data_IF_952241411317
#
_entry.id   IF_952241411317
#
_cell.length_a   1.000
_cell.length_b   1.000
_cell.length_c   1.000
_cell.angle_alpha   90.00
_cell.angle_beta   90.00
_cell.angle_gamma   90.00
#
_symmetry.space_group_name_H-M   'P 1'
#
loop_
_entity.id
_entity.type
_entity.pdbx_description
1 polymer ?
#
# COMPACT_ATOMS: atom_id res chain seq x y z
N UNK A 1 6.08 -17.78 17.82
CA UNK A 1 6.99 -18.55 16.63
C UNK A 1 7.88 -17.44 16.66
N UNK A 2 7.47 -16.25 16.54
CA UNK A 2 8.51 -14.55 15.92
C UNK A 2 9.92 -14.92 16.81
N UNK A 3 9.32 -14.66 17.84
CA UNK A 3 10.72 -15.10 19.34
C UNK A 3 11.89 -16.10 18.79
N UNK A 4 11.47 -17.20 19.34
CA UNK A 4 12.43 -18.05 18.33
C UNK A 4 12.86 -18.07 17.35
N UNK A 5 12.58 -17.86 16.22
CA UNK A 5 12.94 -17.28 15.13
C UNK A 5 14.22 -16.08 14.98
N UNK A 6 13.60 -15.03 15.59
CA UNK A 6 14.60 -14.11 16.00
C UNK A 6 15.91 -14.31 17.07
N UNK A 7 15.69 -15.45 17.99
CA UNK A 7 16.67 -15.69 19.16
C UNK A 7 17.55 -16.23 18.28
N UNK A 8 16.84 -17.48 16.98
CA UNK A 8 18.34 -18.57 16.34
C UNK A 8 18.78 -17.76 15.05
N UNK A 9 17.91 -16.55 14.94
CA UNK A 9 18.50 -15.63 14.02
C UNK A 9 19.75 -15.13 14.23
N UNK A 10 19.73 -14.43 15.54
CA UNK A 10 20.95 -13.66 16.15
C UNK A 10 21.76 -14.80 17.09
N UNK A 11 21.75 -16.07 17.34
CA UNK A 11 22.56 -17.09 17.86
C UNK A 11 23.29 -17.62 16.16
N UNK A 12 22.94 -17.17 15.05
CA UNK A 12 23.42 -17.64 14.19
C UNK A 12 24.44 -16.42 13.48
N UNK A 13 24.26 -14.80 13.54
CA UNK A 13 24.45 -14.06 13.37
C UNK A 13 24.30 -12.79 14.30
N UNK A 14 25.37 -12.64 15.20
CA UNK A 14 24.95 -10.95 15.95
C UNK A 14 24.87 -9.87 15.54
N UNK A 15 23.80 -9.27 15.40
CA UNK A 15 23.35 -8.42 15.01
C UNK A 15 22.93 -8.83 13.71
N UNK A 16 22.36 -9.78 13.03
CA UNK A 16 21.48 -10.06 11.96
C UNK A 16 20.16 -8.60 12.58
N UNK A 17 19.88 -8.28 10.95
CA UNK A 17 18.54 -7.59 11.09
C UNK A 17 17.05 -9.14 11.23
N UNK A 18 16.17 -8.76 12.08
CA UNK A 18 15.41 -9.87 12.26
C UNK A 18 14.04 -9.25 12.46
N UNK A 19 12.72 -9.58 11.62
CA UNK A 19 11.49 -9.02 11.47
C UNK A 19 10.68 -10.12 11.98
N UNK A 20 9.77 -9.71 12.42
CA UNK A 20 8.58 -10.36 13.21
C UNK A 20 7.10 -10.56 11.87
N UNK A 21 6.87 -11.66 11.28
CA UNK A 21 6.22 -12.02 11.01
C UNK A 21 4.81 -13.01 10.92
N UNK A 22 4.68 -13.41 11.63
CA UNK A 22 3.41 -13.86 12.24
C UNK A 22 2.07 -13.76 11.80
N UNK A 23 1.07 -13.87 10.93
CA UNK A 23 0.03 -13.69 10.85
C UNK A 23 -1.14 -15.09 11.60
N UNK A 24 -2.13 -13.93 12.00
CA UNK A 24 -3.50 -15.12 12.87
C UNK A 24 -4.41 -15.17 11.70
N UNK A 25 -4.56 -16.05 10.91
CA UNK A 25 -5.77 -16.49 10.09
C UNK A 25 -6.89 -17.19 10.99
N UNK A 26 -8.16 -16.78 10.60
CA UNK A 26 -9.03 -17.34 10.84
C UNK A 26 -9.38 -18.25 10.12
N UNK A 27 -10.63 -19.05 9.94
CA UNK A 27 -11.08 -20.79 8.92
C UNK A 27 -12.81 -20.26 9.22
N UNK A 28 -13.22 -20.21 8.16
CA UNK A 28 -14.36 -20.59 8.30
C UNK A 28 -14.83 -22.14 8.58
N UNK A 29 -15.56 -22.43 9.25
CA UNK A 29 -15.69 -23.94 10.10
C UNK A 29 -16.35 -24.67 8.79
N UNK A 30 -17.36 -23.78 8.34
CA UNK A 30 -18.64 -24.43 7.35
C UNK A 30 -18.04 -24.86 5.82
N UNK A 31 -16.58 -24.33 5.55
CA UNK A 31 -16.06 -24.22 4.24
C UNK A 31 -14.48 -24.70 4.81
N UNK A 32 -14.26 -24.40 5.52
CA UNK A 32 -12.13 -24.88 5.86
C UNK A 32 -11.98 -23.34 5.35
N UNK A 33 -12.55 -22.28 4.14
CA UNK A 33 -11.78 -21.73 3.56
C UNK A 33 -11.24 -20.01 4.70
N UNK A 34 -10.13 -19.98 4.28
CA UNK A 34 -9.38 -18.61 5.51
C UNK A 34 -10.74 -17.55 5.37
N UNK A 35 -11.07 -17.34 6.54
CA UNK A 35 -11.46 -15.76 5.96
C UNK A 35 -11.99 -15.24 7.49
N UNK A 36 -12.43 -13.92 7.28
CA UNK A 36 -12.90 -13.18 8.66
C UNK A 36 -12.24 -11.86 8.41
N UNK A 37 -11.89 -11.11 8.01
CA UNK A 37 -11.09 -9.74 7.79
C UNK A 37 -11.63 -8.97 9.09
N UNK A 38 -12.10 -8.87 10.08
CA UNK A 38 -12.53 -7.99 11.04
C UNK A 38 -11.82 -8.44 11.78
N UNK A 39 -12.00 -9.76 12.22
CA UNK A 39 -10.54 -10.73 13.31
C UNK A 39 -9.18 -10.68 12.96
N UNK A 40 -9.30 -11.02 11.61
CA UNK A 40 -7.55 -10.92 10.93
C UNK A 40 -6.87 -9.19 11.32
N UNK A 41 -7.60 -8.57 10.59
CA UNK A 41 -6.91 -7.09 11.18
C UNK A 41 -6.86 -6.67 12.65
N UNK A 42 -7.49 -7.00 13.78
CA UNK A 42 -7.87 -6.93 15.12
C UNK A 42 -6.66 -7.53 15.84
N UNK A 43 -5.75 -8.96 15.34
CA UNK A 43 -5.22 -9.72 15.28
C UNK A 43 -3.83 -9.24 15.31
N UNK A 44 -3.62 -8.99 13.53
CA UNK A 44 -2.61 -7.73 13.28
C UNK A 44 -2.01 -6.61 13.78
N UNK A 45 -3.35 -5.65 14.00
CA UNK A 45 -3.12 -4.42 14.76
C UNK A 45 -2.11 -4.86 16.32
N UNK A 46 -2.99 -5.74 17.20
CA UNK A 46 -2.28 -6.37 18.47
C UNK A 46 -1.10 -7.02 18.22
N UNK A 47 -0.63 -7.88 17.19
CA UNK A 47 0.38 -8.36 16.96
C UNK A 47 1.36 -7.59 16.75
N UNK A 48 1.05 -6.45 15.78
CA UNK A 48 2.11 -5.05 15.55
C UNK A 48 2.44 -4.19 16.69
N UNK A 49 1.32 -4.06 17.76
CA UNK A 49 1.74 -3.08 18.72
C UNK A 49 2.47 -3.85 19.97
N UNK A 50 2.18 -5.38 20.01
CA UNK A 50 3.36 -6.06 20.31
C UNK A 50 4.74 -6.10 20.47
N UNK A 51 4.82 -6.44 18.78
CA UNK A 51 6.71 -5.96 18.47
C UNK A 51 7.04 -4.53 18.33
N UNK A 52 5.94 -3.33 18.35
CA UNK A 52 6.70 -2.02 18.72
C UNK A 52 7.11 -2.66 20.02
N UNK A 53 6.22 -2.27 20.67
CA UNK A 53 6.45 -2.44 22.30
C UNK A 53 7.96 -3.10 22.60
N UNK A 54 8.00 -4.21 22.08
CA UNK A 54 9.36 -4.80 22.21
C UNK A 54 10.75 -4.45 21.81
N UNK A 55 10.39 -3.27 20.41
CA UNK A 55 11.07 -2.90 19.36
C UNK A 55 11.61 -3.67 18.32
N UNK A 56 10.84 -4.63 18.15
CA UNK A 56 11.07 -5.19 16.84
C UNK A 56 10.05 -4.69 15.52
N UNK A 57 10.81 -4.55 14.19
CA UNK A 57 10.10 -4.50 12.82
C UNK A 57 8.69 -5.77 12.74
N UNK A 58 7.85 -5.04 12.22
CA UNK A 58 7.11 -5.99 11.93
C UNK A 58 6.81 -5.82 10.23
N UNK A 59 6.18 -7.20 9.99
CA UNK A 59 5.83 -7.57 8.98
C UNK A 59 4.10 -7.81 8.87
N UNK A 60 3.66 -7.34 7.84
CA UNK A 60 2.29 -7.89 8.04
C UNK A 60 1.66 -8.60 6.49
N UNK A 61 0.94 -9.75 6.20
CA UNK A 61 0.22 -9.89 4.87
C UNK A 61 -1.00 -9.14 5.08
N UNK A 62 -1.53 -8.39 6.08
CA UNK A 62 -2.77 -7.73 5.81
C UNK A 62 -2.18 -6.93 4.87
N UNK A 63 -2.61 -6.44 3.81
CA UNK A 63 -2.30 -5.08 2.84
C UNK A 63 -1.90 -5.10 1.51
N UNK A 64 -3.31 -5.22 0.51
CA UNK A 64 -3.14 -5.35 -1.09
C UNK A 64 -3.45 -6.64 -1.41
N UNK A 65 -4.10 -7.32 -0.15
CA UNK A 65 -3.85 -8.99 -0.87
C UNK A 65 -5.75 -9.08 -0.64
N UNK A 66 -6.34 -9.87 -1.46
CA UNK A 66 -7.26 -11.00 -1.69
C UNK A 66 -7.86 -12.07 -1.35
N UNK A 67 -9.18 -12.47 -0.42
CA UNK A 67 -9.88 -13.89 -0.58
C UNK A 67 -10.65 -13.71 -2.04
N UNK A 68 -10.66 -12.94 -2.85
CA UNK A 68 -10.90 -13.17 -3.91
C UNK A 68 -10.41 -13.59 -5.43
N UNK A 69 -11.32 -14.67 -6.23
CA UNK A 69 -10.31 -15.57 -7.09
C UNK A 69 -9.54 -14.46 -8.19
N UNK A 70 -10.04 -13.72 -8.58
CA UNK A 70 -9.69 -12.66 -9.16
C UNK A 70 -9.87 -11.36 -8.63
N UNK A 71 -9.93 -10.14 -9.44
CA UNK A 71 -9.82 -8.67 -9.54
C UNK A 71 -10.96 -8.14 -9.57
N UNK A 72 -11.97 -8.15 -8.70
CA UNK A 72 -13.34 -7.68 -8.75
C UNK A 72 -13.68 -7.08 -7.91
N UNK A 73 -14.77 -6.52 -7.90
CA UNK A 73 -15.16 -5.45 -6.63
C UNK A 73 -14.75 -5.96 -5.06
N UNK A 74 -15.31 -6.99 -4.90
CA UNK A 74 -15.14 -7.91 -3.89
C UNK A 74 -13.01 -7.78 -3.23
N UNK A 75 -12.53 -8.33 -4.40
CA UNK A 75 -10.81 -7.32 -4.20
C UNK A 75 -11.01 -6.21 -3.94
N UNK A 76 -11.48 -5.39 -4.66
CA UNK A 76 -10.80 -4.00 -4.36
C UNK A 76 -11.60 -3.25 -3.23
N UNK A 77 -12.67 -4.20 -2.65
CA UNK A 77 -13.13 -3.60 -0.92
C UNK A 77 -12.03 -4.37 0.09
N UNK A 78 -12.04 -5.72 -0.27
CA UNK A 78 -11.19 -6.03 0.60
C UNK A 78 -9.51 -6.05 0.92
N UNK A 79 -9.07 -5.39 -0.46
CA UNK A 79 -7.90 -4.91 -0.55
C UNK A 79 -7.26 -3.19 0.17
N UNK A 80 -8.98 -2.56 -0.01
CA UNK A 80 -8.76 -1.03 0.20
C UNK A 80 -8.69 -0.87 2.08
N UNK A 81 -9.72 -2.29 2.14
CA UNK A 81 -9.87 -2.07 3.96
C UNK A 81 -8.57 -2.70 4.53
N UNK A 82 -7.89 -3.53 3.90
CA UNK A 82 -6.72 -4.39 4.48
C UNK A 82 -5.50 -3.02 4.36
N UNK A 83 -5.80 -2.34 3.34
CA UNK A 83 -4.58 -1.33 3.04
C UNK A 83 -4.76 -0.34 4.45
N UNK A 84 -6.21 -0.04 4.54
CA UNK A 84 -6.15 0.85 5.71
C UNK A 84 -5.71 0.89 6.85
N UNK A 85 -6.46 -0.94 7.33
CA UNK A 85 -5.50 -1.23 8.45
C UNK A 85 -4.13 -1.00 8.80
N UNK A 86 -3.43 -0.97 7.69
CA UNK A 86 -1.95 -0.80 7.94
C UNK A 86 -1.77 0.63 8.44
N UNK A 87 -2.46 1.60 8.01
CA UNK A 87 -2.63 2.97 8.98
C UNK A 87 -2.44 3.06 10.03
N UNK A 88 -3.30 2.05 10.27
CA UNK A 88 -3.63 2.45 11.58
C UNK A 88 -2.72 1.10 12.85
N UNK A 89 -2.01 0.04 12.23
CA UNK A 89 -0.68 -0.54 13.05
C UNK A 89 0.29 -0.51 12.39
N UNK A 90 0.59 0.13 11.49
CA UNK A 90 2.41 0.95 10.77
C UNK A 90 3.09 -0.05 10.35
N UNK A 91 3.05 -1.03 10.06
CA UNK A 91 4.40 -2.25 10.29
C UNK A 91 5.04 -2.00 9.04
N UNK A 92 6.24 -2.23 9.28
CA UNK A 92 7.33 -1.99 8.84
C UNK A 92 7.53 -1.91 7.23
N UNK A 93 6.68 -3.23 6.43
CA UNK A 93 6.91 -3.79 5.70
C UNK A 93 5.40 -4.51 5.55
N UNK A 94 4.80 -4.40 3.99
CA UNK A 94 3.87 -5.76 3.64
C UNK A 94 4.73 -6.50 2.59
N UNK A 95 3.59 -7.75 2.60
CA UNK A 95 4.00 -8.74 1.47
C UNK A 95 2.89 -8.55 0.68
N UNK A 96 2.44 -9.75 -0.38
CA UNK A 96 1.15 -10.06 -0.83
C UNK A 96 0.33 -9.07 -1.22
N UNK A 97 1.46 -7.57 -2.17
CA UNK A 97 0.46 -6.76 -2.38
C UNK A 97 0.40 -7.82 -4.84
N UNK A 98 -0.72 -7.28 -4.73
CA UNK A 98 -1.50 -7.90 -6.08
C UNK A 98 -1.79 -9.79 -5.65
N UNK A 99 -2.01 -10.15 -4.49
CA UNK A 99 -2.22 -11.37 -4.18
C UNK A 99 -3.74 -11.83 -4.03
N UNK A 100 -4.00 -12.98 -4.88
CA UNK A 100 -5.90 -13.04 -4.90
C UNK A 100 -5.81 -14.66 -4.37
N UNK A 101 -6.44 -14.76 -4.08
CA UNK A 101 -7.30 -16.32 -4.03
C UNK A 101 -6.46 -16.82 -2.57
N UNK A 102 -6.34 -15.57 -2.02
CA UNK A 102 -5.72 -16.29 -0.61
C UNK A 102 -3.54 -16.82 -0.72
N UNK A 103 -3.13 -16.33 -1.55
CA UNK A 103 -1.80 -16.15 -2.06
C UNK A 103 -1.81 -17.25 -3.17
N UNK A 104 -2.55 -17.20 -3.63
CA UNK A 104 -2.32 -18.91 -4.52
C UNK A 104 -2.51 -18.24 -6.03
N UNK A 105 -2.95 -17.23 -6.21
CA UNK A 105 -2.76 -16.04 -7.76
C UNK A 105 -2.44 -14.61 -7.41
N UNK A 106 -1.84 -14.22 -8.59
CA UNK A 106 -1.10 -13.27 -8.43
C UNK A 106 -1.62 -12.29 -9.37
N UNK A 107 -2.14 -10.71 -9.27
CA UNK A 107 -2.54 -9.90 -10.30
C UNK A 107 -1.95 -9.01 -10.68
N UNK A 108 -1.62 -8.30 -11.72
CA UNK A 108 -0.82 -7.00 -11.95
C UNK A 108 -1.90 -6.04 -12.05
N UNK A 109 -3.38 -6.20 -12.58
CA UNK A 109 -4.46 -5.65 -11.42
C UNK A 109 -4.37 -4.79 -10.36
N UNK A 110 -4.35 -6.10 -9.82
CA UNK A 110 -4.28 -5.87 -8.43
C UNK A 110 -3.21 -5.30 -8.32
N UNK A 111 -2.37 -5.67 -8.32
CA UNK A 111 -0.61 -4.69 -7.83
C UNK A 111 -1.28 -3.43 -8.18
N UNK A 112 -1.28 -2.85 -9.33
CA UNK A 112 -1.39 -1.38 -9.60
C UNK A 112 -2.58 -1.16 -8.93
N UNK A 113 -3.60 -1.20 -8.46
CA UNK A 113 -4.50 -0.86 -7.72
C UNK A 113 -3.72 -0.94 -6.10
N UNK A 114 -2.48 -1.82 -5.40
CA UNK A 114 -2.71 -1.78 -4.55
C UNK A 114 -1.45 -0.46 -4.24
N UNK A 115 -0.40 -0.66 -5.49
CA UNK A 115 0.34 0.15 -5.40
C UNK A 115 -0.53 1.87 -5.38
N UNK A 116 -0.85 2.28 -6.25
CA UNK A 116 -2.15 3.65 -5.77
C UNK A 116 -2.69 3.71 -4.71
N UNK A 117 -2.60 2.51 -4.09
CA UNK A 117 -3.68 2.21 -2.25
C UNK A 117 -2.07 2.99 -1.18
N UNK A 118 -1.51 2.07 -1.63
CA UNK A 118 -0.20 2.41 -0.74
C UNK A 118 0.33 3.88 -1.00
N UNK A 119 0.12 4.65 -2.13
CA UNK A 119 0.59 6.23 -2.01
C UNK A 119 -0.61 7.43 -1.52
N UNK A 120 -1.51 6.71 -1.40
CA UNK A 120 -2.50 6.89 0.01
C UNK A 120 -2.04 7.20 0.87
N UNK A 121 -1.59 5.83 1.77
CA UNK A 121 -1.29 5.78 3.03
C UNK A 121 0.11 6.76 3.36
N UNK A 122 1.30 6.85 2.26
CA UNK A 122 2.32 7.26 2.55
C UNK A 122 1.83 8.97 3.22
N UNK A 123 1.00 8.97 1.95
CA UNK A 123 0.36 10.55 1.84
C UNK A 123 0.18 11.21 3.23
N UNK A 124 -1.00 9.81 3.47
CA UNK A 124 -1.56 10.40 5.02
C UNK A 124 -0.29 9.69 6.35
N UNK A 125 0.51 9.22 6.50
CA UNK A 125 1.56 8.99 6.83
C UNK A 125 2.56 10.20 7.24
N UNK A 126 3.14 11.19 6.25
CA UNK A 126 3.57 12.11 6.43
C UNK A 126 2.40 13.45 6.96
N UNK A 127 1.41 13.05 7.30
CA UNK A 127 0.56 13.84 7.82
C UNK A 127 0.29 15.56 7.06
N UNK A 128 0.07 16.40 8.10
CA UNK A 128 -0.65 17.64 7.51
C UNK A 128 0.73 18.68 8.20
N UNK A 129 1.64 19.65 7.81
CA UNK A 129 1.88 20.55 8.24
C UNK A 129 0.44 22.00 8.94
N UNK A 130 0.77 22.30 10.22
CA UNK A 130 -0.51 22.92 10.79
C UNK A 130 0.47 24.53 10.65
N UNK A 131 0.24 25.22 9.94
CA UNK A 131 0.78 26.75 10.62
C UNK A 131 -0.42 27.46 9.88
N UNK A 132 -0.20 28.86 10.50
CA UNK A 132 -0.68 29.98 10.10
C UNK A 132 -0.92 30.21 8.74
N UNK A 133 0.48 29.94 8.29
CA UNK A 133 0.72 30.24 6.68
C UNK A 133 -0.36 28.79 5.74
N UNK A 134 -0.26 27.90 6.57
CA UNK A 134 -0.31 26.64 5.86
C UNK A 134 -2.60 27.07 6.28
N UNK A 135 -3.03 27.27 7.07
CA UNK A 135 -4.19 27.29 7.42
C UNK A 135 -4.97 28.93 6.77
N UNK A 136 -3.85 29.56 5.97
CA UNK A 136 -4.65 30.65 5.26
C UNK A 136 -5.25 31.84 5.67
N UNK A 137 -5.45 32.11 7.18
CA UNK A 137 -6.54 32.66 7.76
C UNK A 137 -6.58 33.98 7.60
N UNK A 138 -5.59 35.04 6.95
CA UNK A 138 -5.39 36.38 6.81
C UNK A 138 -5.78 36.44 5.42
N UNK A 139 -5.78 35.53 4.06
CA UNK A 139 -6.59 35.07 2.92
C UNK A 139 -7.94 34.80 3.02
N UNK A 140 -8.26 34.15 3.94
CA UNK A 140 -9.83 34.00 4.15
C UNK A 140 -10.69 35.46 4.39
N UNK A 141 -9.71 35.63 5.70
CA UNK A 141 -10.17 37.24 6.15
C UNK A 141 -10.49 38.16 5.21
N UNK A 142 -9.25 38.18 4.27
CA UNK A 142 -9.25 39.23 3.05
C UNK A 142 -10.47 38.82 1.76
N UNK A 143 -10.65 37.44 1.63
CA UNK A 143 -11.61 36.95 0.07
C UNK A 143 -13.10 37.37 1.33
N UNK A 144 -13.23 36.27 2.10
CA UNK A 144 -14.26 36.56 2.66
C UNK A 144 -15.15 35.58 2.15
N UNK A 145 -16.71 35.14 2.43
CA UNK A 145 -17.64 34.12 2.24
C UNK A 145 -17.63 34.05 0.70
N UNK A 146 -17.60 34.88 -0.02
CA UNK A 146 -17.90 34.34 -1.47
C UNK A 146 -16.20 34.20 -2.32
N UNK A 147 -14.97 34.33 -1.53
CA UNK A 147 -13.93 34.60 -2.22
C UNK A 147 -13.49 33.56 -3.24
N UNK A 148 -13.08 33.92 -3.99
CA UNK A 148 -12.45 32.94 -4.88
C UNK A 148 -11.21 32.21 -4.80
N UNK A 149 -10.80 31.60 -4.44
CA UNK A 149 -9.47 30.90 -3.79
C UNK A 149 -8.91 30.52 -4.77
N UNK A 150 -9.18 29.59 -5.56
CA UNK A 150 -8.62 28.86 -6.75
C UNK A 150 -7.40 29.27 -7.43
N UNK A 151 -7.53 30.97 -7.62
CA UNK A 151 -6.68 31.50 -8.47
C UNK A 151 -5.90 32.02 -7.55
N UNK A 152 -5.67 31.89 -6.20
CA UNK A 152 -4.51 32.43 -5.47
C UNK A 152 -3.02 31.72 -5.40
N UNK A 153 -2.14 32.88 -4.99
CA UNK A 153 -0.98 31.94 -5.04
C UNK A 153 -0.53 30.90 -4.00
N UNK A 154 -1.50 31.29 -2.56
CA UNK A 154 -1.61 30.32 -1.32
C UNK A 154 -2.06 28.59 -2.51
N UNK A 155 -3.07 28.85 -3.16
CA UNK A 155 -3.71 27.59 -3.63
C UNK A 155 -2.93 27.37 -4.78
N UNK A 156 -2.12 27.63 -5.70
CA UNK A 156 -1.12 27.24 -6.86
C UNK A 156 0.04 26.70 -5.83
N UNK A 157 0.47 27.60 -5.12
CA UNK A 157 1.78 26.34 -4.61
C UNK A 157 1.86 25.27 -3.53
N UNK A 158 0.53 25.03 -3.01
CA UNK A 158 -0.06 23.90 -2.35
C UNK A 158 -0.38 22.79 -3.06
N UNK A 159 -1.29 23.13 -4.36
CA UNK A 159 -2.53 22.46 -4.92
C UNK A 159 -1.98 20.58 -5.28
N UNK A 160 -0.57 20.61 -6.02
CA UNK A 160 0.01 19.69 -6.32
C UNK A 160 0.98 18.98 -5.38
N UNK A 161 1.38 20.05 -4.15
CA UNK A 161 2.67 19.30 -3.15
C UNK A 161 1.55 18.65 -1.72
N UNK A 162 0.21 18.89 -1.15
CA UNK A 162 -0.22 19.15 -0.79
C UNK A 162 -1.56 18.23 -0.21
N UNK A 163 -2.48 17.97 -1.94
CA UNK A 163 -3.25 16.84 -2.16
C UNK A 163 -2.82 15.45 -3.11
N UNK A 164 -2.71 14.59 -2.30
CA UNK A 164 -2.91 12.86 -3.24
C UNK A 164 -3.51 12.94 -3.62
N UNK A 165 -3.46 12.49 -5.44
CA UNK A 165 -4.50 12.39 -6.34
C UNK A 165 -4.12 11.00 -6.49
N UNK A 166 -5.16 9.85 -7.02
CA UNK A 166 -5.22 8.60 -7.03
C UNK A 166 -4.93 8.93 -8.52
N UNK A 167 -4.39 7.50 -8.99
CA UNK A 167 -4.22 6.88 -10.87
C UNK A 167 -5.43 6.82 -11.10
N UNK A 168 -6.35 6.19 -10.17
CA UNK A 168 -7.62 5.35 -10.64
C UNK A 168 -8.82 5.89 -10.28
N UNK A 169 -9.08 7.22 -9.14
CA UNK A 169 -10.29 7.00 -8.21
C UNK A 169 -10.45 8.76 -8.28
N UNK A 170 -11.18 9.36 -8.18
CA UNK A 170 -11.22 11.02 -7.70
C UNK A 170 -11.50 12.02 -8.89
N UNK A 171 -11.62 12.88 -8.64
CA UNK A 171 -11.86 14.28 -9.51
C UNK A 171 -10.80 14.18 -10.75
N UNK A 172 -9.92 13.85 -10.11
CA UNK A 172 -8.37 14.54 -10.97
C UNK A 172 -8.31 13.18 -12.23
N UNK A 173 -9.53 12.43 -12.66
CA UNK A 173 -9.35 11.54 -13.47
C UNK A 173 -10.00 12.44 -14.86
N UNK A 174 -9.08 11.97 -15.83
CA UNK A 174 -9.03 13.36 -16.84
C UNK A 174 -10.63 12.81 -17.64
N UNK A 175 -12.04 13.36 -18.02
CA UNK A 175 -13.09 13.51 -18.34
C UNK A 175 -12.93 13.38 -19.85
N UNK A 176 -13.51 12.59 -20.58
CA UNK A 176 -13.07 12.10 -22.14
C UNK A 176 -13.93 12.95 -21.94
N UNK A 177 -13.80 14.08 -23.36
CA UNK A 177 -14.66 14.81 -24.24
C UNK A 177 -15.91 15.21 -23.61
N UNK A 178 -15.77 15.77 -22.41
CA UNK A 178 -16.05 16.96 -21.49
C UNK A 178 -17.77 16.13 -20.80
N UNK A 179 -17.62 15.02 -20.95
CA UNK A 179 -18.48 14.02 -20.33
C UNK A 179 -17.84 13.46 -18.71
N UNK A 180 -19.40 12.89 -18.07
CA UNK A 180 -18.54 12.05 -16.87
C UNK A 180 -17.69 11.03 -17.15
N UNK A 181 -16.87 10.24 -16.50
CA UNK A 181 -16.29 9.35 -17.07
C UNK A 181 -16.79 8.08 -17.49
N UNK A 182 -16.99 7.79 -18.74
CA UNK A 182 -17.36 6.45 -19.02
C UNK A 182 -16.68 5.28 -18.94
N UNK A 183 -15.49 5.39 -18.35
CA UNK A 183 -14.53 4.00 -17.73
C UNK A 183 -15.00 3.40 -16.31
N UNK A 184 -14.97 2.50 -16.22
CA UNK A 184 -15.09 2.03 -14.82
C UNK A 184 -13.53 2.02 -13.90
N UNK A 185 -13.21 1.56 -12.99
CA UNK A 185 -12.01 1.46 -12.56
C UNK A 185 -11.71 0.46 -12.88
N UNK A 186 -12.00 -0.47 -13.23
CA UNK A 186 -11.27 -1.56 -13.91
C UNK A 186 -10.58 -1.84 -15.09
N UNK A 187 -11.61 -0.94 -15.85
CA UNK A 187 -10.68 -0.13 -17.55
C UNK A 187 -9.95 0.55 -17.20
N UNK A 188 -10.11 1.64 -16.28
CA UNK A 188 -8.43 2.33 -16.28
C UNK A 188 -7.29 1.80 -15.87
N UNK A 189 -7.55 0.55 -15.02
CA UNK A 189 -6.02 -0.18 -14.85
C UNK A 189 -5.61 -0.86 -15.85
N UNK A 190 -6.21 -1.17 -16.71
CA UNK A 190 -6.33 -2.63 -17.23
C UNK A 190 -5.41 -1.84 -18.51
N UNK A 191 -6.19 -0.41 -18.89
CA UNK A 191 -5.24 0.59 -20.18
C UNK A 191 -4.17 1.23 -19.24
N UNK A 192 -3.84 1.56 -18.46
CA UNK A 192 -2.21 1.77 -17.67
C UNK A 192 -1.54 0.44 -17.72
N UNK A 193 -2.03 -0.64 -17.38
CA UNK A 193 -1.06 -1.82 -17.19
C UNK A 193 -0.97 -2.23 -18.96
N UNK A 194 -2.06 -2.53 -19.50
CA UNK A 194 -1.68 -2.45 -21.40
C UNK A 194 -0.53 -1.44 -21.57
N UNK A 195 -0.05 -0.05 -21.32
CA UNK A 195 0.47 0.77 -21.69
C UNK A 195 2.29 0.80 -21.02
N UNK A 196 2.00 0.42 -19.61
CA UNK A 196 3.18 -0.15 -19.18
C UNK A 196 3.56 -1.19 -19.52
N UNK A 197 3.28 -2.45 -20.34
CA UNK A 197 3.41 -3.51 -21.33
C UNK A 197 4.51 -3.24 -22.40
N UNK A 198 3.98 -1.87 -22.83
CA UNK A 198 4.42 -1.35 -23.62
C UNK A 198 6.19 -0.70 -23.96
N UNK A 199 6.77 -0.88 -22.26
CA UNK A 199 7.62 -0.09 -22.16
C UNK A 199 8.56 -1.38 -22.10
N UNK A 200 10.09 -1.33 -22.42
CA UNK A 200 11.21 -1.77 -22.27
C UNK A 200 11.53 -2.86 -20.78
N UNK A 201 11.65 -3.85 -20.98
CA UNK A 201 12.09 -4.38 -19.73
C UNK A 201 13.27 -3.13 -19.11
N UNK A 202 13.11 -3.97 -17.56
CA UNK A 202 14.28 -2.78 -16.83
C UNK A 202 15.49 -3.65 -17.18
N UNK A 203 16.72 -2.78 -17.57
CA UNK A 203 18.19 -2.90 -18.03
C UNK A 203 18.24 -4.04 -16.88
N UNK A 204 18.89 -4.75 -17.17
CA UNK A 204 19.53 -6.03 -16.55
C UNK A 204 20.37 -5.15 -15.53
N UNK A 205 20.42 -5.53 -13.98
CA UNK A 205 21.38 -5.74 -13.19
C UNK A 205 23.06 -5.76 -13.58
N UNK A 206 23.75 -4.38 -12.50
CA UNK A 206 24.89 -4.64 -13.21
C UNK A 206 25.66 -5.74 -12.97
N UNK A 207 26.61 -6.22 -13.88
CA UNK A 207 26.88 -7.35 -14.15
C UNK A 207 27.83 -7.89 -12.77
N UNK A 208 27.94 -6.74 -11.80
CA UNK A 208 29.09 -7.26 -10.47
C UNK A 208 27.65 -7.79 -9.53
N UNK A 209 26.76 -6.83 -9.48
CA UNK A 209 25.38 -7.51 -8.61
C UNK A 209 25.01 -8.47 -9.07
N UNK A 210 24.71 -9.19 -10.11
CA UNK A 210 24.69 -11.00 -11.01
C UNK A 210 25.89 -11.27 -10.46
N UNK A 211 26.64 -11.48 -10.66
CA UNK A 211 28.08 -12.27 -10.46
C UNK A 211 28.47 -12.64 -8.70
N UNK A 212 27.46 -11.52 -7.93
CA UNK A 212 27.48 -11.47 -6.67
C UNK A 212 26.34 -12.11 -6.01
N UNK A 213 24.58 -12.17 -6.86
CA UNK A 213 24.07 -12.98 -6.17
C UNK A 213 24.48 -14.59 -7.08
N UNK A 214 25.04 -14.96 -8.33
CA UNK A 214 25.38 -16.10 -8.26
C UNK A 214 26.35 -17.31 -7.61
N UNK A 215 26.96 -16.24 -6.79
CA UNK A 215 27.89 -16.49 -5.35
C UNK A 215 27.06 -16.69 -4.24
N UNK A 216 26.40 -15.75 -3.90
CA UNK A 216 25.11 -16.15 -2.62
C UNK A 216 24.11 -17.82 -3.35
N UNK A 217 23.91 -17.92 -4.38
CA UNK A 217 22.82 -18.80 -4.43
C UNK A 217 23.77 -20.22 -4.72
N UNK A 218 24.53 -20.29 -4.81
CA UNK A 218 26.07 -21.30 -4.95
C UNK A 218 26.19 -21.86 -3.71
N UNK A 219 26.14 -20.92 -2.46
CA UNK A 219 26.33 -21.42 -1.01
C UNK A 219 25.06 -22.32 -0.89
N UNK A 220 24.36 -22.13 -1.65
CA UNK A 220 22.64 -23.00 -1.16
C UNK A 220 22.45 -24.33 -1.98
N UNK A 221 22.91 -24.68 -2.88
CA UNK A 221 23.68 -25.92 -3.20
C UNK A 221 24.71 -26.63 -3.14
#
# INVERSE_FOLDING_TARGET
TDFAAIVLGQLAGKGSFCMGGSDVFFMEPATGAIGSFAQMSMADMAAAQVRRSLGFPSLTASGGSSVARRFNQDAVWEISASTMNMFYHRPATCDYLGSLDQGLTFSETALLFSDDQAGMLRKMWEGMTVSDDQIGTDLIRQLGPKGQFLAEQHTVDNCRTQVWNSRYLGPNIPLSNGGLQDQDLFERIEADLAERRKAPPPEAPAEHVMETARTVLARFR
#
